data_IF_448020050434
#
_entry.id   IF_448020050434
#
_cell.length_a   1.000
_cell.length_b   1.000
_cell.length_c   1.000
_cell.angle_alpha   90.00
_cell.angle_beta   90.00
_cell.angle_gamma   90.00
#
_symmetry.space_group_name_H-M   'P 1'
#
loop_
_entity.id
_entity.type
_entity.pdbx_description
1 polymer ?
#
# COMPACT_ATOMS: atom_id res chain seq x y z
N UNK A 1 -22.37 -12.59 40.71
CA UNK A 1 -21.53 -11.76 40.05
C UNK A 1 -20.50 -12.50 39.62
N UNK A 2 -19.92 -13.95 39.62
CA UNK A 2 -19.37 -14.38 38.74
C UNK A 2 -19.62 -14.41 37.15
N UNK A 3 -20.83 -14.86 36.86
CA UNK A 3 -21.74 -15.56 35.85
C UNK A 3 -21.22 -13.62 34.60
N UNK A 4 -21.30 -12.64 35.69
CA UNK A 4 -21.43 -11.43 35.05
C UNK A 4 -19.91 -11.14 34.30
N UNK A 5 -18.97 -11.41 35.32
CA UNK A 5 -17.68 -10.67 34.84
C UNK A 5 -17.37 -11.80 33.96
N UNK A 6 -18.06 -12.89 33.65
CA UNK A 6 -17.66 -14.21 32.74
C UNK A 6 -18.17 -13.64 31.17
N UNK A 7 -19.50 -13.12 31.36
CA UNK A 7 -19.72 -12.51 30.36
C UNK A 7 -19.03 -11.18 30.03
N UNK A 8 -19.00 -10.49 30.76
CA UNK A 8 -17.81 -9.21 30.45
C UNK A 8 -16.48 -9.57 29.58
N UNK A 9 -16.04 -10.53 30.27
CA UNK A 9 -14.68 -11.28 29.15
C UNK A 9 -14.91 -11.21 28.19
N UNK A 10 -15.95 -12.34 27.76
CA UNK A 10 -16.19 -12.97 26.62
C UNK A 10 -16.71 -11.73 25.95
N UNK A 11 -17.29 -10.38 26.07
CA UNK A 11 -17.69 -9.37 25.42
C UNK A 11 -16.61 -8.28 25.10
N UNK A 12 -15.12 -8.50 25.84
CA UNK A 12 -14.25 -7.96 25.71
C UNK A 12 -13.23 -8.03 24.60
N UNK A 13 -12.85 -9.62 24.72
CA UNK A 13 -12.37 -10.61 24.14
C UNK A 13 -12.88 -10.52 22.58
N UNK A 14 -14.15 -10.76 22.29
CA UNK A 14 -14.98 -10.61 21.18
C UNK A 14 -14.91 -9.40 20.79
N UNK A 15 -14.90 -7.93 21.15
CA UNK A 15 -14.47 -6.83 20.73
C UNK A 15 -13.10 -6.59 20.36
N UNK A 16 -12.35 -6.94 20.99
CA UNK A 16 -10.67 -6.96 20.74
C UNK A 16 -10.18 -7.94 19.12
N UNK A 17 -11.18 -8.74 19.02
CA UNK A 17 -10.72 -9.53 17.72
C UNK A 17 -11.80 -8.78 16.76
N UNK A 18 -12.81 -8.29 16.96
CA UNK A 18 -13.06 -7.46 15.75
C UNK A 18 -12.21 -6.30 15.35
N UNK A 19 -11.63 -5.09 16.27
CA UNK A 19 -10.71 -4.55 16.15
C UNK A 19 -8.92 -5.20 15.18
N UNK A 20 -9.22 -6.47 15.63
CA UNK A 20 -7.74 -6.88 14.76
C UNK A 20 -7.83 -7.13 13.47
N UNK A 21 -9.25 -7.34 13.51
CA UNK A 21 -10.02 -7.79 11.83
C UNK A 21 -10.54 -6.60 10.81
N UNK A 22 -10.65 -5.63 11.82
CA UNK A 22 -10.82 -4.27 10.89
C UNK A 22 -9.42 -3.70 10.20
N UNK A 23 -8.26 -3.81 10.57
CA UNK A 23 -6.67 -3.66 9.93
C UNK A 23 -6.93 -4.50 8.64
N UNK A 24 -7.35 -5.57 8.64
CA UNK A 24 -7.17 -6.48 7.54
C UNK A 24 -8.02 -6.26 6.50
N UNK A 25 -9.17 -5.93 6.71
CA UNK A 25 -9.88 -5.30 5.95
C UNK A 25 -9.62 -4.47 4.21
N UNK A 26 -8.93 -3.75 4.69
CA UNK A 26 -8.04 -2.70 3.65
C UNK A 26 -6.85 -3.75 2.47
N UNK A 27 -6.42 -4.88 2.91
CA UNK A 27 -6.19 -5.96 1.96
C UNK A 27 -6.87 -6.71 1.47
N UNK A 28 -8.00 -7.03 2.23
CA UNK A 28 -9.05 -8.25 1.54
C UNK A 28 -9.80 -6.90 0.46
N UNK A 29 -10.25 -5.84 0.88
CA UNK A 29 -10.54 -4.84 -0.17
C UNK A 29 -10.11 -4.74 -1.55
N UNK A 30 -8.61 -4.12 -1.18
CA UNK A 30 -8.20 -4.30 -2.25
C UNK A 30 -7.65 -5.31 -3.01
N UNK A 31 -7.32 -6.51 -2.56
CA UNK A 31 -7.27 -7.71 -3.41
C UNK A 31 -8.52 -8.08 -4.23
N UNK A 32 -9.27 -8.21 -3.09
CA UNK A 32 -10.98 -8.09 -4.20
C UNK A 32 -11.45 -7.27 -5.48
N UNK A 33 -10.81 -5.49 -5.43
CA UNK A 33 -10.81 -4.49 -6.32
C UNK A 33 -10.50 -5.20 -7.18
N UNK A 34 -8.88 -5.70 -7.14
CA UNK A 34 -7.48 -5.94 -8.31
C UNK A 34 -8.36 -7.26 -8.92
N UNK A 35 -9.04 -8.14 -8.39
CA UNK A 35 -9.39 -9.42 -8.93
C UNK A 35 -10.53 -9.26 -9.54
N UNK A 36 -11.49 -7.71 -9.18
CA UNK A 36 -12.92 -7.65 -10.27
C UNK A 36 -12.05 -6.61 -11.48
N UNK A 37 -11.13 -5.91 -11.46
CA UNK A 37 -10.95 -5.80 -12.74
C UNK A 37 -10.35 -6.84 -14.03
N UNK A 38 -10.85 -6.19 -15.00
CA UNK A 38 -11.22 -6.82 -16.43
C UNK A 38 -9.32 -6.28 -17.18
N UNK A 39 -8.61 -6.81 -16.06
CA UNK A 39 -7.47 -6.91 -17.10
C UNK A 39 -6.39 -8.05 -17.09
N UNK A 40 -5.32 -8.14 -17.99
CA UNK A 40 -4.53 -9.15 -17.60
C UNK A 40 -3.99 -9.35 -16.86
N UNK A 41 -3.83 -10.70 -16.06
CA UNK A 41 -3.41 -11.15 -15.16
C UNK A 41 -1.31 -10.54 -15.02
N UNK A 42 -0.84 -11.13 -16.40
CA UNK A 42 0.35 -10.00 -16.39
C UNK A 42 0.37 -8.91 -16.91
N UNK A 43 -0.47 -8.10 -17.07
CA UNK A 43 -0.26 -6.37 -16.65
C UNK A 43 -1.03 -6.07 -14.76
N UNK A 44 -1.26 -6.74 -13.84
CA UNK A 44 -1.73 -6.72 -12.88
C UNK A 44 -0.27 -7.23 -12.16
N UNK A 45 0.66 -8.28 -12.35
CA UNK A 45 2.02 -8.65 -11.97
C UNK A 45 2.96 -7.55 -12.13
N UNK A 46 3.32 -7.33 -13.74
CA UNK A 46 3.68 -6.31 -14.06
C UNK A 46 4.20 -4.56 -13.34
N UNK A 47 2.67 -4.10 -13.23
CA UNK A 47 2.41 -2.78 -12.35
C UNK A 47 2.81 -3.26 -10.50
N UNK A 48 2.64 -4.52 -9.99
CA UNK A 48 2.81 -4.90 -8.59
C UNK A 48 4.39 -5.08 -8.79
N UNK A 49 5.03 -5.52 -9.59
CA UNK A 49 6.99 -5.29 -9.62
C UNK A 49 7.21 -3.97 -9.84
N UNK A 50 6.26 -3.36 -10.34
CA UNK A 50 7.05 -1.84 -10.33
C UNK A 50 6.54 -0.93 -8.90
N UNK A 51 5.14 -1.21 -8.73
CA UNK A 51 5.01 -0.62 -6.93
C UNK A 51 6.14 -1.04 -6.34
N UNK A 52 6.68 -2.45 -6.08
CA UNK A 52 7.46 -2.83 -5.33
C UNK A 52 8.77 -2.71 -5.33
N UNK A 53 9.76 -2.20 -6.60
CA UNK A 53 10.46 -1.97 -7.26
C UNK A 53 10.93 -0.76 -6.62
N UNK A 54 9.93 0.43 -7.05
CA UNK A 54 9.75 2.44 -6.55
C UNK A 54 9.82 1.49 -4.78
N UNK A 55 9.12 1.31 -3.99
CA UNK A 55 9.12 0.96 -2.69
C UNK A 55 10.38 0.55 -2.04
N UNK A 56 10.97 -0.58 -2.61
CA UNK A 56 12.19 -0.61 -2.28
C UNK A 56 13.13 0.24 -2.74
N UNK A 57 13.37 0.81 -3.46
CA UNK A 57 14.32 2.58 -3.95
C UNK A 57 13.98 3.18 -2.69
N UNK A 58 12.54 3.59 -2.55
CA UNK A 58 12.23 4.47 -1.84
C UNK A 58 13.31 4.47 -0.27
N UNK A 59 12.63 3.39 0.24
CA UNK A 59 13.09 2.33 1.36
C UNK A 59 14.32 2.81 1.81
N UNK A 60 15.07 2.34 0.51
CA UNK A 60 17.08 2.26 0.73
C UNK A 60 17.57 3.60 0.68
N UNK A 61 16.55 4.62 -0.02
CA UNK A 61 17.30 6.36 0.08
C UNK A 61 16.85 6.66 1.55
N UNK A 62 15.47 6.43 1.84
CA UNK A 62 14.76 7.04 3.58
C UNK A 62 13.35 6.46 3.53
N UNK A 63 13.99 5.35 4.65
CA UNK A 63 12.66 5.14 5.12
C UNK A 63 11.11 6.12 5.38
N UNK A 64 11.52 7.09 5.98
CA UNK A 64 10.48 8.63 6.28
C UNK A 64 9.55 8.28 5.14
N UNK A 65 10.18 8.06 3.94
CA UNK A 65 9.40 8.53 2.24
C UNK A 65 8.67 7.30 2.23
N UNK A 66 8.19 6.09 2.77
CA UNK A 66 7.38 4.93 2.97
C UNK A 66 6.18 5.53 3.47
N UNK A 67 6.14 6.48 4.41
CA UNK A 67 5.08 7.29 4.92
C UNK A 67 4.59 8.02 4.62
N UNK A 68 5.54 8.97 3.31
CA UNK A 68 5.00 10.26 3.29
C UNK A 68 4.72 10.22 1.58
N UNK A 69 5.68 9.23 0.79
CA UNK A 69 5.17 9.29 -0.77
C UNK A 69 3.79 7.86 -0.91
N UNK A 70 2.70 8.15 -1.31
CA UNK A 70 2.05 6.88 -2.04
C UNK A 70 2.81 6.55 -3.63
N UNK A 71 2.64 5.31 -3.73
CA UNK A 71 2.65 4.80 -5.08
C UNK A 71 1.22 4.24 -5.82
N UNK A 72 0.96 4.63 -6.47
CA UNK A 72 -0.42 4.10 -7.50
C UNK A 72 0.51 3.78 -9.16
N UNK A 73 -0.05 2.40 -9.14
CA UNK A 73 0.51 2.15 -10.86
C UNK A 73 -0.34 1.53 -11.29
N UNK A 74 -0.88 1.60 -12.65
CA UNK A 74 -1.94 1.50 -13.66
C UNK A 74 -1.34 1.11 -15.02
N UNK A 75 -1.56 0.07 -15.63
CA UNK A 75 -0.98 -0.24 -17.02
C UNK A 75 0.54 0.23 -17.13
N UNK A 76 1.61 -0.13 -16.53
CA UNK A 76 2.35 0.36 -16.24
C UNK A 76 2.88 2.05 -16.53
N UNK A 77 2.00 2.51 -16.03
CA UNK A 77 2.09 3.97 -15.49
C UNK A 77 2.29 4.42 -14.15
N UNK A 78 2.93 5.43 -13.42
CA UNK A 78 3.23 5.98 -11.89
C UNK A 78 2.69 6.94 -11.76
N UNK A 79 1.46 7.33 -11.04
CA UNK A 79 1.18 8.27 -10.19
C UNK A 79 1.45 8.19 -8.96
N UNK A 80 3.08 9.08 -8.44
CA UNK A 80 3.39 9.63 -6.95
C UNK A 80 2.83 10.51 -6.53
N UNK A 81 1.71 10.57 -5.40
CA UNK A 81 1.53 11.70 -4.81
C UNK A 81 2.22 11.68 -3.07
N UNK A 82 1.93 12.56 -2.31
CA UNK A 82 2.52 12.85 -1.27
C UNK A 82 3.00 13.97 -0.72
N UNK A 83 3.49 14.37 0.44
CA UNK A 83 3.91 15.33 0.71
C UNK A 83 5.42 14.83 1.34
N UNK A 84 5.81 16.19 0.59
CA UNK A 84 7.73 16.29 0.65
C UNK A 84 7.78 17.47 1.43
N UNK A 85 9.35 17.74 2.24
CA UNK A 85 9.63 19.23 2.93
C UNK A 85 10.08 19.89 1.95
N UNK A 86 10.64 19.28 1.17
CA UNK A 86 11.72 19.91 -0.10
C UNK A 86 11.48 19.81 -1.85
N UNK A 87 11.80 20.62 -2.92
CA UNK A 87 11.57 20.34 -4.68
C UNK A 87 12.65 19.52 -4.78
N UNK A 88 13.73 19.43 -4.11
CA UNK A 88 15.01 18.86 -4.11
C UNK A 88 14.61 16.88 -4.09
N UNK A 89 13.76 16.93 -2.53
CA UNK A 89 13.26 15.52 -2.67
C UNK A 89 12.52 14.99 -3.33
N UNK A 90 11.52 15.94 -3.66
CA UNK A 90 10.47 15.83 -4.98
C UNK A 90 11.42 14.93 -6.24
N UNK A 91 12.71 15.82 -6.57
CA UNK A 91 13.13 15.56 -7.44
C UNK A 91 13.74 13.80 -7.49
N UNK A 92 14.33 14.20 -6.52
CA UNK A 92 14.88 12.73 -6.58
C UNK A 92 14.09 11.41 -6.15
N UNK A 93 12.81 11.45 -5.30
CA UNK A 93 11.62 10.78 -5.56
C UNK A 93 11.11 10.41 -6.87
N UNK A 94 11.05 11.03 -7.81
CA UNK A 94 10.99 10.96 -9.60
C UNK A 94 12.21 10.84 -10.03
N UNK A 95 13.29 10.65 -9.66
CA UNK A 95 14.83 10.33 -10.42
C UNK A 95 14.49 8.78 -10.05
N UNK A 96 14.14 8.57 -8.51
CA UNK A 96 14.04 6.73 -8.73
C UNK A 96 12.97 5.88 -8.71
N UNK A 97 11.89 7.05 -8.85
CA UNK A 97 10.52 5.86 -10.14
C UNK A 97 11.21 5.56 -11.24
N UNK A 98 11.60 6.80 -11.81
CA UNK A 98 12.35 6.47 -13.43
C UNK A 98 13.36 5.75 -13.79
N UNK A 99 13.94 5.24 -13.00
CA UNK A 99 14.72 4.11 -12.62
C UNK A 99 14.00 2.95 -13.41
N UNK A 100 12.89 2.51 -13.48
CA UNK A 100 12.19 1.10 -13.68
C UNK A 100 12.03 1.63 -15.44
N UNK A 101 12.33 0.46 -15.90
CA UNK A 101 11.98 0.80 -17.44
C UNK A 101 11.33 -0.02 -17.72
N UNK A 102 10.35 -0.35 -17.02
CA UNK A 102 9.00 -0.86 -17.23
C UNK A 102 8.04 -0.06 -17.33
N UNK A 103 8.24 1.01 -16.73
CA UNK A 103 7.39 2.15 -16.91
C UNK A 103 6.99 2.59 -18.42
N UNK A 104 5.77 2.95 -18.63
CA UNK A 104 5.43 3.80 -20.07
C UNK A 104 5.92 5.30 -19.93
N UNK A 105 6.16 6.17 -20.66
CA UNK A 105 6.52 7.11 -20.40
C UNK A 105 5.73 8.02 -21.70
N UNK A 106 4.77 8.53 -21.74
CA UNK A 106 4.03 9.19 -22.44
C UNK A 106 4.66 10.13 -23.38
#
# INVERSE_FOLDING_TARGET
>A
MKKLLTLGYYFSVGLLMATLFSGCASVVTSAAQKAWENRSTEDQVTDSKIHTGILDRLKNKDKGLLLDVNIDVWEQRVLLTGTLDDAGVRSEVEALAKQDSRIKIL
#
